data_IF_552487719263
#
_entry.id   IF_552487719263
#
_cell.length_a   1.000
_cell.length_b   1.000
_cell.length_c   1.000
_cell.angle_alpha   90.00
_cell.angle_beta   90.00
_cell.angle_gamma   90.00
#
_symmetry.space_group_name_H-M   'P 1'
#
loop_
_entity.id
_entity.type
_entity.pdbx_description
1 polymer ?
#
# COMPACT_ATOMS: atom_id res chain seq x y z
N UNK A 1 -30.65 -2.37 -41.87
CA UNK A 1 -29.71 -2.55 -40.90
C UNK A 1 -29.17 -2.29 -40.33
N UNK A 2 -29.37 -2.63 -38.87
CA UNK A 2 -29.90 -2.45 -37.16
C UNK A 2 -28.69 -1.88 -36.99
N UNK A 3 -27.98 -0.55 -36.43
CA UNK A 3 -26.98 0.13 -36.07
C UNK A 3 -26.16 -0.31 -35.37
N UNK A 4 -24.70 -0.97 -35.85
CA UNK A 4 -23.60 -0.55 -34.70
C UNK A 4 -23.30 0.16 -33.75
N UNK A 5 -23.87 1.50 -34.15
CA UNK A 5 -23.26 2.66 -33.17
C UNK A 5 -23.24 2.84 -31.26
N UNK A 6 -24.53 1.53 -31.52
CA UNK A 6 -24.88 1.43 -29.45
C UNK A 6 -24.08 1.33 -29.12
N UNK A 7 -22.46 -0.16 -29.83
CA UNK A 7 -21.83 -0.61 -28.58
C UNK A 7 -20.28 0.19 -28.23
N UNK A 8 -20.24 1.33 -29.52
CA UNK A 8 -19.42 2.06 -28.84
C UNK A 8 -19.22 2.69 -27.69
N UNK A 9 -20.21 3.41 -27.37
CA UNK A 9 -20.64 4.12 -26.17
C UNK A 9 -19.97 3.02 -24.40
N UNK A 10 -20.96 2.31 -24.79
CA UNK A 10 -20.97 1.17 -23.83
C UNK A 10 -19.36 0.53 -23.66
N UNK A 11 -18.90 0.07 -24.82
CA UNK A 11 -17.10 -0.60 -24.54
C UNK A 11 -16.63 1.17 -24.40
N UNK A 12 -16.23 2.12 -24.46
CA UNK A 12 -15.82 3.54 -24.08
C UNK A 12 -15.85 3.24 -22.83
N UNK A 13 -16.97 3.74 -22.01
CA UNK A 13 -17.02 3.68 -20.69
C UNK A 13 -15.99 2.28 -19.85
N UNK A 14 -16.43 1.06 -20.24
CA UNK A 14 -15.80 -0.07 -19.61
C UNK A 14 -14.26 -0.27 -20.03
N UNK A 15 -13.73 0.92 -20.98
CA UNK A 15 -12.49 0.90 -20.98
C UNK A 15 -12.12 2.22 -20.17
N UNK A 16 -12.49 3.18 -19.22
CA UNK A 16 -12.26 4.02 -18.69
C UNK A 16 -12.15 3.29 -17.10
N UNK A 17 -13.66 2.55 -17.04
CA UNK A 17 -12.99 1.67 -15.77
C UNK A 17 -12.10 1.01 -15.22
N UNK A 18 -11.82 0.03 -16.49
CA UNK A 18 -10.47 -1.09 -16.99
C UNK A 18 -9.46 0.48 -16.44
N UNK A 19 -9.08 0.97 -17.30
CA UNK A 19 -7.59 2.29 -16.79
C UNK A 19 -7.79 2.70 -15.31
N UNK A 20 -9.55 3.52 -14.79
CA UNK A 20 -9.28 3.79 -13.37
C UNK A 20 -8.66 2.27 -12.87
N UNK A 21 -9.11 1.43 -12.77
CA UNK A 21 -9.08 0.33 -11.63
C UNK A 21 -7.37 0.03 -12.20
N UNK A 22 -7.06 -0.02 -12.98
CA UNK A 22 -5.34 -0.63 -13.01
C UNK A 22 -4.71 0.48 -13.13
N UNK A 23 -5.10 1.58 -13.07
CA UNK A 23 -4.04 2.61 -12.66
C UNK A 23 -4.10 2.69 -10.80
N UNK A 24 -5.69 2.56 -10.35
CA UNK A 24 -5.69 1.52 -8.59
C UNK A 24 -4.70 1.02 -8.22
N UNK A 25 -4.65 -0.32 -8.97
CA UNK A 25 -3.67 -1.66 -8.52
C UNK A 25 -2.25 -1.00 -8.67
N UNK A 26 -1.90 -0.29 -9.76
CA UNK A 26 -0.64 0.46 -10.17
C UNK A 26 0.13 0.86 -8.51
N UNK A 27 -1.16 2.29 -8.33
CA UNK A 27 -0.81 3.36 -7.40
C UNK A 27 -0.70 2.03 -5.94
N UNK A 28 -1.61 1.26 -5.50
CA UNK A 28 -1.19 -0.01 -4.47
C UNK A 28 -0.07 -0.65 -4.36
N UNK A 29 0.25 -1.38 -5.41
CA UNK A 29 1.53 -1.65 -5.89
C UNK A 29 2.69 -0.78 -5.73
N UNK A 30 2.94 0.16 -6.26
CA UNK A 30 4.26 1.20 -6.12
C UNK A 30 4.00 1.34 -4.49
N UNK A 31 2.80 1.64 -4.13
CA UNK A 31 2.96 2.41 -2.52
C UNK A 31 3.14 0.90 -1.72
N UNK A 32 3.05 -0.05 -2.09
CA UNK A 32 3.13 -1.45 -1.13
C UNK A 32 5.10 -1.71 -1.16
N UNK A 33 5.21 -1.78 -3.19
CA UNK A 33 6.84 -1.84 -3.36
C UNK A 33 7.49 -0.70 -2.36
N UNK A 34 6.96 0.11 -2.53
CA UNK A 34 8.16 1.72 -1.84
C UNK A 34 8.14 1.40 -0.25
N UNK A 35 6.86 1.22 0.80
CA UNK A 35 6.44 0.47 1.74
C UNK A 35 7.35 -1.24 2.05
N UNK A 36 7.55 -1.91 1.17
CA UNK A 36 8.28 -3.16 1.19
C UNK A 36 9.45 -3.22 1.15
N UNK A 37 10.29 -1.97 0.72
CA UNK A 37 11.99 -1.67 0.49
C UNK A 37 12.51 -2.88 -0.35
N UNK A 38 13.68 -2.28 -0.54
CA UNK A 38 14.49 -3.17 -1.09
C UNK A 38 14.71 -4.58 0.00
N UNK A 39 14.54 -4.42 1.20
CA UNK A 39 14.63 -5.23 2.61
C UNK A 39 13.72 -6.57 2.64
N UNK A 40 13.38 -7.15 2.01
CA UNK A 40 12.19 -8.28 2.28
C UNK A 40 12.77 -9.12 0.78
N UNK A 41 13.91 -9.73 1.65
CA UNK A 41 14.49 -11.17 1.03
C UNK A 41 15.78 -11.62 1.93
N UNK A 42 16.37 -11.09 2.92
CA UNK A 42 16.88 -11.72 3.81
C UNK A 42 17.13 -10.95 4.92
N UNK A 43 16.83 -11.46 6.23
CA UNK A 43 16.95 -10.94 7.94
C UNK A 43 16.11 -9.87 8.09
N UNK A 44 15.27 -9.94 8.75
CA UNK A 44 14.57 -9.83 10.33
C UNK A 44 13.64 -8.68 10.05
N UNK A 45 12.28 -8.23 10.04
CA UNK A 45 11.38 -7.24 10.79
C UNK A 45 11.79 -7.13 11.98
N UNK A 46 13.08 -5.96 11.97
CA UNK A 46 13.86 -5.27 13.29
C UNK A 46 12.77 -5.15 14.49
N UNK A 47 12.53 -5.40 15.57
CA UNK A 47 11.63 -5.03 16.24
C UNK A 47 10.94 -3.82 16.84
N UNK A 48 11.88 -3.14 15.78
CA UNK A 48 12.24 -1.54 16.28
C UNK A 48 10.84 -0.93 14.83
N UNK A 49 10.98 -1.73 13.56
CA UNK A 49 9.91 -1.53 12.79
C UNK A 49 8.43 -1.90 13.17
N UNK A 50 8.41 -3.03 13.92
CA UNK A 50 6.96 -3.46 14.91
C UNK A 50 6.42 -2.35 15.42
N UNK A 51 7.36 -1.85 16.27
CA UNK A 51 6.87 -0.86 17.34
C UNK A 51 6.76 0.42 16.29
N UNK A 52 7.14 0.98 15.41
CA UNK A 52 6.99 2.44 14.76
C UNK A 52 5.77 2.26 13.88
N UNK A 53 5.41 0.97 13.57
CA UNK A 53 4.31 0.33 12.96
C UNK A 53 3.09 0.67 14.14
N UNK A 54 2.43 0.30 15.12
CA UNK A 54 2.06 0.38 16.19
C UNK A 54 1.83 1.85 16.31
N UNK A 55 3.03 2.25 16.75
CA UNK A 55 2.63 3.81 17.24
C UNK A 55 2.11 4.37 15.63
N UNK A 56 2.53 4.47 15.01
CA UNK A 56 1.51 4.83 13.66
C UNK A 56 0.18 4.67 13.42
N UNK A 57 -0.17 3.14 14.13
CA UNK A 57 -1.51 2.75 14.10
C UNK A 57 -2.32 3.64 15.57
N UNK A 58 -1.55 4.24 16.23
CA UNK A 58 -1.86 5.05 17.37
C UNK A 58 -1.87 3.75 18.57
N UNK A 59 -1.61 2.73 18.73
CA UNK A 59 -1.80 1.35 19.20
C UNK A 59 -1.08 1.82 20.55
N UNK A 60 0.08 2.37 20.63
CA UNK A 60 1.20 2.66 21.70
C UNK A 60 1.39 4.16 21.69
N UNK A 61 1.28 5.13 23.20
CA UNK A 61 1.66 6.54 23.51
C UNK A 61 3.10 6.86 22.77
N UNK A 62 3.61 7.83 22.49
CA UNK A 62 5.47 7.81 22.42
C UNK A 62 6.35 7.41 23.73
N UNK A 63 5.94 7.81 24.78
CA UNK A 63 6.25 7.70 25.46
C UNK A 63 6.87 6.12 25.77
N UNK A 64 5.71 4.87 25.46
CA UNK A 64 5.68 3.81 25.37
C UNK A 64 6.62 3.46 24.24
N UNK A 65 6.40 3.91 23.31
CA UNK A 65 7.17 4.10 21.80
C UNK A 65 8.87 4.04 22.15
N UNK A 66 9.19 4.94 23.01
CA UNK A 66 10.67 5.61 23.27
C UNK A 66 11.18 4.56 24.15
N UNK A 67 10.51 4.13 25.33
CA UNK A 67 11.10 2.93 25.84
C UNK A 67 11.30 2.05 25.66
N UNK A 68 10.78 1.44 24.80
CA UNK A 68 10.79 -0.08 24.23
C UNK A 68 11.70 0.29 22.93
N UNK A 69 11.92 1.29 22.14
CA UNK A 69 13.06 1.32 21.41
C UNK A 69 14.39 1.90 22.08
N UNK A 70 14.45 2.48 23.34
CA UNK A 70 15.93 2.22 24.42
C UNK A 70 16.22 1.29 24.44
N UNK A 71 14.90 -0.06 25.18
CA UNK A 71 15.75 -1.24 25.57
C UNK A 71 15.79 -2.01 24.07
N UNK A 72 15.65 -2.05 22.80
CA UNK A 72 15.66 -3.05 21.73
C UNK A 72 17.28 -2.66 21.68
N UNK A 73 17.84 -0.96 21.56
CA UNK A 73 19.58 -0.82 21.40
C UNK A 73 19.99 -0.82 22.33
N UNK A 74 19.90 -1.75 23.40
CA UNK A 74 20.86 -1.65 24.49
C UNK A 74 21.47 -3.24 24.80
#
# INVERSE_FOLDING_TARGET
MPGWDGYGHMGWMALWWVVGLALLVALVWVIARAAAGPGERARGESPEEILKQRYARGEIDRETYEQMLRDLRR
#
